data_IF_160468149122
#
_entry.id   IF_160468149122
#
_cell.length_a   1.000
_cell.length_b   1.000
_cell.length_c   1.000
_cell.angle_alpha   90.00
_cell.angle_beta   90.00
_cell.angle_gamma   90.00
#
_symmetry.space_group_name_H-M   'P 1'
#
loop_
_entity.id
_entity.type
_entity.pdbx_description
1 polymer ?
#
# COMPACT_ATOMS: atom_id res chain seq x y z
N UNK A 1 -1.15 -7.43 1.87
CA UNK A 1 0.14 -6.84 1.18
C UNK A 1 0.05 -6.24 -0.52
N UNK A 2 0.76 -5.31 -0.46
CA UNK A 2 1.21 -4.48 -1.56
C UNK A 2 1.71 -5.12 -2.31
N UNK A 3 1.25 -4.66 -3.70
CA UNK A 3 1.65 -5.30 -4.88
C UNK A 3 2.99 -5.33 -5.13
N UNK A 4 3.56 -4.01 -4.77
CA UNK A 4 5.05 -3.83 -4.97
C UNK A 4 5.87 -4.77 -4.21
N UNK A 5 5.76 -4.64 -2.68
CA UNK A 5 5.92 -5.97 -1.46
C UNK A 5 6.32 -7.45 -2.28
N UNK A 6 4.95 -7.70 -2.63
CA UNK A 6 4.76 -8.94 -3.32
C UNK A 6 5.42 -9.03 -4.37
N UNK A 7 5.75 -8.20 -5.62
CA UNK A 7 6.68 -8.55 -6.64
C UNK A 7 7.90 -8.31 -6.54
N UNK A 8 8.71 -7.59 -5.82
CA UNK A 8 9.86 -7.51 -5.58
C UNK A 8 10.60 -8.08 -4.60
N UNK A 9 9.68 -8.06 -3.47
CA UNK A 9 10.56 -8.97 -1.84
C UNK A 9 9.99 -10.07 -2.26
N UNK A 10 8.89 -11.25 -2.99
CA UNK A 10 8.51 -12.38 -2.95
C UNK A 10 8.62 -13.21 -4.12
N UNK A 11 8.55 -12.40 -5.09
CA UNK A 11 8.69 -12.59 -6.38
C UNK A 11 10.05 -12.81 -6.84
N UNK A 12 10.34 -11.55 -7.19
CA UNK A 12 12.24 -11.47 -7.82
C UNK A 12 12.98 -11.39 -6.63
N UNK A 13 12.80 -11.62 -5.71
CA UNK A 13 14.22 -11.45 -4.45
C UNK A 13 14.71 -10.41 -4.63
N UNK A 14 14.54 -8.79 -4.81
CA UNK A 14 15.77 -7.99 -5.27
C UNK A 14 15.50 -6.93 -4.14
N UNK A 15 15.01 -6.87 -3.38
CA UNK A 15 14.68 -6.06 -2.23
C UNK A 15 15.00 -6.81 -0.89
N UNK A 16 15.46 -6.23 0.35
CA UNK A 16 15.29 -6.76 1.31
C UNK A 16 13.98 -5.79 2.21
N UNK A 17 13.52 -4.98 2.02
CA UNK A 17 12.10 -4.10 2.10
C UNK A 17 11.86 -3.45 0.92
N UNK A 18 10.96 -2.79 1.18
CA UNK A 18 10.09 -2.28 0.00
C UNK A 18 8.85 -1.45 0.60
N UNK A 19 8.13 -0.06 0.40
CA UNK A 19 7.23 0.49 0.69
C UNK A 19 6.95 1.96 -0.59
N UNK A 20 5.83 1.57 -0.13
CA UNK A 20 5.07 2.92 -1.03
C UNK A 20 4.19 3.75 -0.18
N UNK A 21 4.27 5.31 -0.10
CA UNK A 21 3.41 6.05 0.64
C UNK A 21 2.93 7.27 -0.65
N UNK A 22 1.80 7.71 -0.02
CA UNK A 22 1.74 9.36 -0.71
C UNK A 22 1.99 10.36 0.23
N UNK A 23 2.93 11.19 0.20
CA UNK A 23 2.86 12.25 0.53
C UNK A 23 2.37 13.30 0.26
N UNK A 24 1.41 14.22 0.83
CA UNK A 24 0.24 15.13 0.07
C UNK A 24 0.59 16.44 1.57
N UNK A 25 0.97 17.52 1.03
CA UNK A 25 0.45 18.63 1.80
C UNK A 25 -0.20 20.02 0.94
N UNK A 26 -0.44 20.71 0.72
CA UNK A 26 -1.35 22.00 0.73
C UNK A 26 -0.98 22.16 -0.80
N UNK A 27 0.12 22.54 -1.00
CA UNK A 27 1.12 22.55 -2.66
C UNK A 27 2.08 22.05 -3.17
N UNK A 28 2.12 21.04 -2.85
CA UNK A 28 3.36 19.80 -2.91
C UNK A 28 3.01 18.79 -2.76
N UNK A 29 2.78 18.06 -3.10
CA UNK A 29 2.85 16.25 -3.36
C UNK A 29 3.40 15.01 -3.71
N UNK A 30 4.27 14.25 -3.34
CA UNK A 30 4.90 12.84 -4.06
C UNK A 30 4.70 11.60 -3.94
N UNK A 31 4.67 10.96 -4.63
CA UNK A 31 4.73 8.97 -4.66
C UNK A 31 5.46 8.60 -4.25
N UNK A 32 5.94 8.40 -3.61
CA UNK A 32 7.49 8.07 -2.79
C UNK A 32 7.48 6.44 -2.86
N UNK A 33 8.48 5.87 -3.35
CA UNK A 33 9.50 4.44 -3.78
C UNK A 33 10.01 4.22 -2.53
N UNK A 34 10.69 3.46 -1.75
CA UNK A 34 11.40 3.19 -0.29
C UNK A 34 11.95 2.20 -0.93
N UNK A 35 13.14 1.99 -0.74
CA UNK A 35 13.32 0.17 -1.18
C UNK A 35 15.07 -0.11 -0.31
N UNK A 36 15.07 -0.85 0.06
CA UNK A 36 16.83 -1.23 1.37
C UNK A 36 16.81 -2.75 -0.03
N UNK A 37 17.88 -2.65 -0.39
CA UNK A 37 18.44 -3.74 -1.23
C UNK A 37 20.11 -4.04 -1.27
N UNK A 38 20.58 -4.92 -1.46
CA UNK A 38 22.00 -5.27 -1.61
C UNK A 38 22.79 -4.46 -2.84
N UNK A 39 23.91 -3.92 -2.73
CA UNK A 39 24.31 -3.32 -4.11
C UNK A 39 24.70 -3.47 -4.95
N UNK A 40 24.16 -5.28 -5.43
CA UNK A 40 24.85 -5.94 -6.86
C UNK A 40 23.15 -5.78 -7.34
N UNK A 41 21.95 -5.69 -6.28
CA UNK A 41 20.82 -5.98 -7.22
C UNK A 41 20.30 -4.21 -7.06
N UNK A 42 20.80 -3.16 -6.78
CA UNK A 42 20.74 -2.10 -7.63
C UNK A 42 20.21 -1.93 -9.18
N UNK A 43 21.25 -2.48 -10.19
CA UNK A 43 20.99 -2.23 -10.96
C UNK A 43 19.78 -3.32 -11.74
N UNK A 44 19.42 -4.39 -11.57
CA UNK A 44 18.47 -5.23 -12.07
C UNK A 44 16.78 -5.19 -10.83
N UNK A 45 17.35 -4.02 -10.11
CA UNK A 45 15.55 -3.54 -9.36
C UNK A 45 15.61 -2.93 -9.58
N UNK A 46 16.41 -1.42 -10.37
CA UNK A 46 15.92 -0.36 -10.95
C UNK A 46 15.43 -0.40 -12.21
N UNK A 47 16.49 -1.31 -13.24
CA UNK A 47 15.65 -2.03 -14.71
C UNK A 47 14.40 -2.18 -14.27
N UNK A 48 13.99 -3.50 -13.59
CA UNK A 48 12.71 -3.82 -13.03
C UNK A 48 11.43 -2.79 -12.35
N UNK A 49 11.68 -1.98 -11.67
CA UNK A 49 10.78 -1.14 -11.30
C UNK A 49 10.80 0.46 -12.39
N UNK A 50 11.40 0.66 -13.89
CA UNK A 50 11.23 1.21 -14.64
C UNK A 50 9.92 0.53 -15.43
N UNK A 51 10.83 -0.68 -15.98
CA UNK A 51 9.99 -1.24 -16.66
C UNK A 51 8.48 -1.24 -16.28
N UNK A 52 8.19 -1.84 -15.19
CA UNK A 52 6.84 -1.53 -14.48
C UNK A 52 6.00 -0.54 -14.24
N UNK A 53 6.92 0.94 -13.58
CA UNK A 53 5.99 2.04 -14.14
C UNK A 53 6.01 2.31 -15.88
N UNK A 54 6.45 2.15 -16.75
CA UNK A 54 6.71 2.37 -17.40
C UNK A 54 5.09 1.78 -18.77
N UNK A 55 4.95 0.39 -17.66
CA UNK A 55 3.85 -0.43 -18.51
C UNK A 55 2.42 -0.63 -17.47
N UNK A 56 2.58 0.51 -16.29
CA UNK A 56 1.69 0.77 -15.55
C UNK A 56 0.53 1.42 -15.91
N UNK A 57 -0.79 1.06 -16.30
CA UNK A 57 -1.73 1.50 -16.28
C UNK A 57 -3.23 1.61 -15.72
N UNK A 58 -4.08 2.18 -16.01
CA UNK A 58 -5.40 1.69 -15.05
C UNK A 58 -6.06 0.17 -15.00
N UNK A 59 -5.64 -0.43 -16.05
CA UNK A 59 -5.75 -1.80 -16.36
C UNK A 59 -4.47 -2.72 -15.60
N UNK A 60 -3.96 -2.54 -14.97
CA UNK A 60 -2.89 -3.32 -14.33
C UNK A 60 -3.74 -3.85 -12.73
N UNK A 61 -4.63 -2.68 -12.37
CA UNK A 61 -5.65 -3.45 -10.88
C UNK A 61 -7.04 -4.17 -11.69
N UNK A 62 -7.74 -4.97 -10.73
CA UNK A 62 -8.66 -5.27 -11.02
C UNK A 62 -9.54 -4.51 -9.98
N UNK A 63 -10.65 -4.23 -10.66
CA UNK A 63 -11.90 -3.38 -9.79
C UNK A 63 -12.08 -4.00 -8.14
N UNK A 64 -11.76 -5.61 -8.00
CA UNK A 64 -11.91 -5.24 -6.71
C UNK A 64 -10.37 -5.18 -6.07
N UNK A 65 -9.43 -5.32 -6.51
CA UNK A 65 -8.35 -4.23 -5.91
C UNK A 65 -9.00 -2.96 -5.61
N UNK A 66 -9.31 -2.21 -6.62
CA UNK A 66 -9.74 -1.08 -5.93
C UNK A 66 -10.18 -0.76 -5.24
N UNK A 67 -11.66 -1.23 -5.12
CA UNK A 67 -12.28 -1.33 -3.97
C UNK A 67 -12.02 -1.87 -2.49
N UNK A 68 -11.03 -2.69 -2.75
CA UNK A 68 -10.22 -3.05 -1.56
C UNK A 68 -9.42 -1.94 -1.24
N UNK A 69 -8.68 -1.63 -1.90
CA UNK A 69 -7.55 -0.14 -1.34
C UNK A 69 -8.73 0.96 -1.09
N UNK A 70 -9.89 1.85 -1.56
CA UNK A 70 -10.87 2.05 -1.06
C UNK A 70 -10.57 1.91 0.31
N UNK A 71 -11.47 1.05 0.58
CA UNK A 71 -12.28 0.51 1.93
C UNK A 71 -10.83 0.50 2.74
N UNK A 72 -9.45 0.30 2.31
CA UNK A 72 -8.27 -0.24 3.53
C UNK A 72 -8.40 1.57 3.83
N UNK A 73 -8.04 2.54 3.20
CA UNK A 73 -7.72 3.97 3.37
C UNK A 73 -9.15 4.47 4.08
N UNK A 74 -10.47 4.09 3.51
CA UNK A 74 -10.96 4.66 4.84
C UNK A 74 -10.98 3.85 5.84
N UNK A 75 -11.20 2.77 6.02
CA UNK A 75 -10.71 1.89 7.82
C UNK A 75 -9.17 2.53 8.31
N UNK A 76 -8.02 2.75 7.81
CA UNK A 76 -7.32 3.72 7.83
C UNK A 76 -7.88 5.02 8.71
N UNK A 77 -8.26 5.76 7.86
CA UNK A 77 -8.84 7.41 8.25
C UNK A 77 -9.57 6.92 9.71
N UNK A 78 -10.73 6.00 9.88
CA UNK A 78 -11.00 5.98 10.94
C UNK A 78 -10.33 5.03 12.12
N UNK A 79 -9.41 4.80 11.63
CA UNK A 79 -8.40 3.98 12.76
C UNK A 79 -7.88 4.92 13.62
N UNK A 80 -7.15 6.01 12.69
CA UNK A 80 -6.40 7.09 13.17
C UNK A 80 -7.28 7.86 13.81
N UNK A 81 -8.09 8.06 14.58
CA UNK A 81 -9.22 8.29 15.22
C UNK A 81 -9.75 7.79 16.90
N UNK A 82 -9.06 6.91 16.58
CA UNK A 82 -9.40 5.81 17.97
C UNK A 82 -8.71 6.37 19.28
N UNK A 83 -7.45 6.89 18.90
CA UNK A 83 -7.00 7.59 20.30
C UNK A 83 -7.24 8.66 20.38
N UNK A 84 -7.07 9.38 21.64
CA UNK A 84 -7.60 10.85 21.89
C UNK A 84 -6.35 11.97 20.61
N UNK A 85 -4.88 11.31 21.02
CA UNK A 85 -4.09 11.99 20.11
C UNK A 85 -4.58 11.87 18.17
N UNK A 86 -4.63 10.94 18.53
CA UNK A 86 -5.12 10.24 16.50
C UNK A 86 -6.30 11.62 16.28
N UNK A 87 -7.39 11.07 17.02
CA UNK A 87 -8.70 12.46 16.55
C UNK A 87 -8.17 13.95 16.56
N UNK A 88 -7.34 14.11 17.57
CA UNK A 88 -6.91 15.77 18.05
C UNK A 88 -5.89 16.36 16.33
N UNK A 89 -5.00 15.33 16.25
CA UNK A 89 -3.72 15.26 15.01
C UNK A 89 -5.24 15.16 13.46
N UNK A 90 -5.87 14.45 13.18
CA UNK A 90 -6.95 14.25 12.01
C UNK A 90 -7.45 15.90 12.40
N UNK A 91 -8.16 16.43 13.30
CA UNK A 91 -8.97 17.29 13.60
C UNK A 91 -8.29 18.69 12.96
N UNK A 92 -7.21 18.71 14.12
CA UNK A 92 -6.15 19.85 13.44
C UNK A 92 -6.51 20.02 11.80
N UNK A 93 -5.72 18.63 11.59
CA UNK A 93 -5.49 18.68 9.72
C UNK A 93 -6.66 18.81 8.72
N UNK A 94 -7.69 18.42 9.31
CA UNK A 94 -8.51 18.87 8.15
C UNK A 94 -9.17 20.28 8.43
N UNK A 95 -8.90 20.62 9.94
CA UNK A 95 -9.26 22.00 10.04
C UNK A 95 -8.41 23.08 9.05
N UNK A 96 -6.52 22.75 9.24
CA UNK A 96 -5.87 23.85 8.69
C UNK A 96 -5.85 23.42 7.21
N UNK A 97 -5.87 22.41 6.89
CA UNK A 97 -5.88 22.18 5.15
C UNK A 97 -7.09 21.72 4.57
N UNK A 98 -8.26 21.22 5.34
CA UNK A 98 -9.05 21.09 4.27
C UNK A 98 -10.99 21.50 4.76
N UNK A 99 -10.56 22.54 5.28
CA UNK A 99 -11.32 23.78 5.73
C UNK A 99 -12.54 22.90 6.45
N UNK A 100 -12.04 21.88 7.53
CA UNK A 100 -12.86 21.55 8.61
C UNK A 100 -13.45 20.40 8.33
N UNK A 101 -14.53 19.90 9.07
CA UNK A 101 -15.28 18.38 9.10
C UNK A 101 -16.04 18.33 7.69
N UNK A 102 -16.26 19.36 7.24
CA UNK A 102 -16.62 19.30 5.68
C UNK A 102 -15.52 18.67 4.89
N UNK A 103 -14.37 18.93 4.85
CA UNK A 103 -13.71 18.67 4.39
C UNK A 103 -12.68 16.94 4.58
N UNK A 104 -13.33 16.95 5.59
CA UNK A 104 -13.09 15.34 5.54
C UNK A 104 -14.29 14.57 5.13
N UNK A 105 -15.50 14.47 5.24
CA UNK A 105 -16.97 14.47 4.96
C UNK A 105 -16.26 14.58 3.19
N UNK A 106 -16.06 15.59 2.26
CA UNK A 106 -15.47 15.84 1.19
C UNK A 106 -14.50 14.55 0.14
N UNK A 107 -13.26 14.53 1.68
CA UNK A 107 -12.36 13.44 0.79
C UNK A 107 -12.86 11.99 1.23
N UNK A 108 -13.72 11.67 1.96
CA UNK A 108 -14.18 10.49 2.30
C UNK A 108 -15.41 9.96 0.76
N UNK A 109 -16.28 11.29 0.43
CA UNK A 109 -16.42 11.02 -0.74
C UNK A 109 -16.08 10.94 -2.08
N UNK A 110 -14.65 11.59 -2.12
CA UNK A 110 -13.96 11.86 -3.30
C UNK A 110 -13.48 10.34 -3.22
N UNK A 111 -13.01 9.65 -2.03
CA UNK A 111 -12.17 8.25 -2.32
C UNK A 111 -13.02 7.52 -2.70
N UNK A 112 -14.02 7.80 -2.39
CA UNK A 112 -15.63 6.12 -2.61
C UNK A 112 -15.91 6.33 -4.06
N UNK A 113 -15.75 7.63 -4.51
CA UNK A 113 -15.95 7.99 -6.54
C UNK A 113 -14.49 8.09 -7.00
N UNK A 114 -13.46 7.36 -6.22
CA UNK A 114 -12.40 7.01 -7.36
C UNK A 114 -12.89 5.95 -8.59
N UNK A 115 -12.57 5.73 -9.37
CA UNK A 115 -12.21 5.10 -10.43
C UNK A 115 -11.75 4.78 -10.98
N UNK A 116 -11.81 3.81 -12.67
CA UNK A 116 -9.65 3.37 -13.70
C UNK A 116 -10.12 4.79 -14.50
N UNK A 117 -11.11 5.75 -14.70
CA UNK A 117 -10.66 6.23 -15.31
C UNK A 117 -9.92 7.42 -14.84
N UNK A 118 -10.41 8.04 -13.46
CA UNK A 118 -9.71 8.87 -12.36
C UNK A 118 -8.04 8.61 -12.25
N UNK A 119 -8.16 6.95 -12.15
CA UNK A 119 -6.47 6.16 -11.92
C UNK A 119 -5.98 7.10 -13.02
N UNK A 120 -6.62 6.64 -14.47
CA UNK A 120 -5.89 6.50 -15.53
C UNK A 120 -5.33 8.11 -15.57
N UNK A 121 -6.08 8.71 -15.70
CA UNK A 121 -5.79 10.49 -15.61
C UNK A 121 -4.47 10.69 -15.13
N UNK A 122 -4.75 9.89 -13.41
CA UNK A 122 -3.67 10.72 -12.30
C UNK A 122 -2.40 9.67 -13.19
N UNK A 123 -2.09 8.28 -13.24
CA UNK A 123 -0.80 7.63 -13.80
C UNK A 123 -0.49 8.44 -14.90
N UNK A 124 -1.51 8.51 -15.87
CA UNK A 124 -0.92 8.88 -16.96
C UNK A 124 -0.05 11.09 -17.03
N UNK A 125 -0.77 11.78 -16.05
CA UNK A 125 -0.27 12.64 -15.72
C UNK A 125 1.04 13.04 -14.56
N UNK A 126 0.99 12.18 -13.79
CA UNK A 126 2.07 12.10 -12.77
C UNK A 126 3.39 11.20 -12.60
N UNK A 127 2.81 9.65 -13.63
CA UNK A 127 3.93 8.48 -13.51
C UNK A 127 4.29 8.40 -14.66
N UNK A 128 5.69 10.07 -15.16
CA UNK A 128 6.12 9.97 -16.24
C UNK A 128 7.61 9.90 -15.78
N UNK A 129 8.54 10.16 -16.78
CA UNK A 129 9.54 9.64 -16.70
C UNK A 129 10.88 10.78 -15.76
N UNK A 130 10.00 12.75 -17.12
CA UNK A 130 10.76 13.84 -16.48
C UNK A 130 10.36 13.98 -14.98
N UNK A 131 9.31 13.15 -14.38
CA UNK A 131 8.60 13.91 -12.79
C UNK A 131 9.90 12.77 -11.89
N UNK A 132 10.28 11.85 -12.63
CA UNK A 132 10.70 11.09 -11.55
C UNK A 132 12.11 11.99 -10.83
N UNK A 133 12.42 11.33 -9.79
CA UNK A 133 13.46 11.79 -9.22
C UNK A 133 13.71 10.62 -7.80
N UNK A 134 15.24 10.64 -8.04
CA UNK A 134 15.92 8.80 -7.39
C UNK A 134 16.91 9.54 -6.25
N UNK A 135 16.92 8.90 -5.33
CA UNK A 135 17.95 9.55 -4.53
C UNK A 135 18.54 7.91 -3.95
N UNK A 136 19.86 7.60 -4.34
CA UNK A 136 20.73 6.42 -4.05
C UNK A 136 21.56 6.74 -2.90
N UNK A 137 21.51 5.90 -1.96
CA UNK A 137 22.97 5.83 -0.62
C UNK A 137 23.03 4.46 -0.45
N UNK A 138 24.70 4.49 -1.42
CA UNK A 138 25.58 2.94 -1.79
C UNK A 138 25.89 3.30 0.07
N UNK A 139 26.86 2.15 -0.05
CA UNK A 139 27.90 2.34 0.66
C UNK A 139 29.15 2.64 -0.25
N UNK A 140 30.31 3.14 0.51
CA UNK A 140 31.29 3.81 0.39
C UNK A 140 31.79 3.15 -1.20
N UNK A 141 32.00 1.85 -1.08
CA UNK A 141 33.17 2.04 -2.54
C UNK A 141 31.84 0.79 -3.55
N UNK A 142 30.77 1.63 -3.46
CA UNK A 142 29.72 0.31 -4.32
C UNK A 142 30.14 1.26 -5.78
N UNK A 143 29.78 0.43 -6.55
CA UNK A 143 30.16 0.71 -8.24
C UNK A 143 28.23 1.15 -8.45
N UNK A 144 27.75 1.99 -8.53
CA UNK A 144 26.46 2.30 -9.20
C UNK A 144 26.29 2.18 -10.68
N UNK A 145 25.27 1.92 -11.38
CA UNK A 145 24.82 1.83 -12.51
C UNK A 145 24.56 3.15 -13.44
N UNK A 146 24.53 3.49 -14.59
CA UNK A 146 23.68 5.03 -14.99
C UNK A 146 22.20 4.25 -14.65
N UNK A 147 21.74 5.25 -13.51
CA UNK A 147 20.26 5.07 -13.55
C UNK A 147 19.74 5.65 -14.74
N UNK A 148 20.17 7.00 -15.71
CA UNK A 148 19.64 8.02 -15.97
C UNK A 148 19.67 6.82 -17.65
N UNK A 149 20.33 6.58 -17.85
CA UNK A 149 20.73 5.52 -19.16
C UNK A 149 19.79 4.71 -19.45
N UNK A 150 19.54 3.97 -17.39
CA UNK A 150 18.42 2.39 -17.77
C UNK A 150 17.39 3.12 -17.77
N UNK A 151 16.85 4.12 -16.78
CA UNK A 151 15.74 5.39 -17.26
C UNK A 151 14.96 5.30 -18.60
N UNK A 152 15.88 5.55 -19.30
CA UNK A 152 15.88 6.02 -20.81
C UNK A 152 15.23 4.83 -21.53
N UNK A 153 15.91 4.04 -21.48
CA UNK A 153 16.24 2.68 -22.41
C UNK A 153 14.74 1.88 -21.71
N UNK A 154 15.07 1.65 -20.48
CA UNK A 154 13.97 0.61 -19.94
C UNK A 154 12.52 1.56 -19.94
N UNK A 155 12.08 2.36 -20.20
CA UNK A 155 11.04 3.34 -20.01
C UNK A 155 10.59 3.07 -21.71
N UNK A 156 11.35 3.17 -22.43
CA UNK A 156 10.68 3.22 -24.31
C UNK A 156 10.42 2.15 -24.23
N UNK A 157 10.86 0.88 -23.69
CA UNK A 157 10.54 -0.45 -23.59
C UNK A 157 9.11 -0.99 -23.10
N UNK A 158 9.36 -0.74 -21.65
CA UNK A 158 7.87 -0.81 -20.81
C UNK A 158 6.77 -0.28 -21.08
N UNK A 159 6.73 1.00 -21.83
CA UNK A 159 5.41 1.68 -22.76
C UNK A 159 4.47 0.74 -23.90
N UNK A 160 5.62 0.00 -24.10
CA UNK A 160 4.83 -1.40 -25.64
C UNK A 160 4.57 -2.39 -24.69
N UNK A 161 4.61 -2.81 -23.43
CA UNK A 161 4.36 -3.91 -22.66
C UNK A 161 2.86 -3.78 -22.21
N UNK A 162 1.91 -3.91 -22.72
CA UNK A 162 0.31 -4.54 -22.36
C UNK A 162 0.60 -5.45 -21.58
N UNK A 163 -0.24 -5.69 -20.30
CA UNK A 163 -1.02 -6.63 -19.81
C UNK A 163 -0.47 -7.77 -19.38
N UNK A 164 0.17 -7.10 -18.20
CA UNK A 164 0.50 -8.49 -16.98
C UNK A 164 -0.67 -8.88 -16.40
N UNK A 165 -0.70 -10.24 -16.69
CA UNK A 165 -1.93 -11.39 -16.10
C UNK A 165 -2.02 -11.31 -14.77
N UNK A 166 -3.24 -10.37 -14.16
CA UNK A 166 -3.59 -10.90 -13.02
C UNK A 166 -3.77 -11.81 -12.56
N UNK A 167 -3.09 -12.46 -10.99
CA UNK A 167 -3.34 -13.31 -10.84
C UNK A 167 -4.69 -13.51 -9.79
N UNK A 168 -5.56 -14.50 -10.27
CA UNK A 168 -7.24 -14.14 -9.11
C UNK A 168 -6.96 -15.07 -7.96
N UNK A 169 -7.11 -13.84 -6.98
CA UNK A 169 -7.41 -14.44 -5.79
C UNK A 169 -8.40 -14.96 -5.57
N UNK A 170 -8.06 -16.37 -4.54
CA UNK A 170 -8.84 -17.53 -4.30
C UNK A 170 -10.19 -17.12 -3.57
N UNK A 171 -11.02 -17.49 -3.79
CA UNK A 171 -12.29 -17.36 -3.33
C UNK A 171 -12.25 -17.72 -1.36
N UNK A 172 -12.92 -16.54 -1.04
CA UNK A 172 -12.73 -16.83 0.42
C UNK A 172 -14.04 -18.17 1.16
N UNK A 173 -13.56 -18.52 1.68
CA UNK A 173 -14.30 -20.09 2.16
C UNK A 173 -14.28 -19.54 3.72
N UNK A 174 -15.65 -19.62 4.30
CA UNK A 174 -16.04 -19.83 6.06
C UNK A 174 -16.45 -20.62 6.22
N UNK A 175 -15.72 -21.67 7.52
CA UNK A 175 -15.92 -22.76 7.79
C UNK A 175 -15.97 -22.63 9.42
N UNK A 176 -17.54 -23.04 9.59
CA UNK A 176 -18.15 -23.27 11.16
C UNK A 176 -17.62 -24.47 11.61
N UNK A 177 -16.92 -23.97 12.52
CA UNK A 177 -16.49 -25.20 13.91
C UNK A 177 -17.58 -25.73 14.48
N UNK A 178 -18.66 -24.91 14.86
CA UNK A 178 -19.53 -25.41 15.47
C UNK A 178 -19.24 -24.48 17.49
N UNK A 179 -20.18 -24.70 17.76
CA UNK A 179 -19.60 -23.75 19.55
C UNK A 179 -19.03 -22.53 19.32
N UNK A 180 -19.72 -21.64 18.23
CA UNK A 180 -19.77 -20.52 17.81
C UNK A 180 -17.77 -20.09 17.50
N UNK A 181 -17.14 -21.09 16.95
CA UNK A 181 -15.50 -21.21 16.18
C UNK A 181 -16.19 -21.04 14.28
N UNK A 182 -15.35 -19.97 14.52
CA UNK A 182 -15.35 -20.02 12.66
C UNK A 182 -14.22 -19.42 12.02
N UNK A 183 -13.48 -20.63 10.98
CA UNK A 183 -12.57 -20.47 10.20
C UNK A 183 -12.69 -19.67 9.22
N UNK A 184 -12.25 -18.09 8.91
CA UNK A 184 -12.06 -17.94 7.68
C UNK A 184 -11.16 -18.31 6.74
N UNK A 185 -10.80 -19.21 5.92
CA UNK A 185 -9.52 -19.50 5.03
C UNK A 185 -9.84 -18.27 3.66
N UNK A 186 -8.70 -17.41 3.48
CA UNK A 186 -8.66 -16.80 2.43
C UNK A 186 -7.24 -17.10 1.67
N UNK A 187 -7.36 -17.94 0.60
CA UNK A 187 -6.45 -18.66 -0.11
C UNK A 187 -5.93 -18.14 -0.65
N UNK A 188 -4.76 -17.36 -0.72
CA UNK A 188 -3.65 -16.62 -1.99
C UNK A 188 -2.50 -17.17 -1.92
N UNK A 189 -2.41 -17.87 -3.50
CA UNK A 189 -1.64 -18.71 -3.67
C UNK A 189 -0.26 -18.06 -4.92
N UNK A 190 -0.25 -16.61 -4.10
CA UNK A 190 0.75 -16.00 -4.63
C UNK A 190 2.00 -15.15 -3.60
N UNK A 191 1.79 -16.11 -2.55
CA UNK A 191 2.39 -16.03 -1.22
C UNK A 191 3.41 -17.11 -1.12
N UNK A 192 4.45 -17.54 -0.78
CA UNK A 192 5.05 -19.00 -0.41
C UNK A 192 4.66 -19.06 1.20
N UNK A 193 3.87 -18.60 2.10
CA UNK A 193 3.90 -18.09 3.43
C UNK A 193 2.22 -18.62 3.99
N UNK A 194 2.16 -18.69 4.62
CA UNK A 194 0.70 -19.03 5.39
C UNK A 194 0.56 -18.37 6.90
N UNK A 195 -0.12 -17.20 6.91
CA UNK A 195 -0.45 -16.41 8.05
C UNK A 195 -1.97 -17.02 8.73
N UNK A 196 -1.49 -17.02 10.01
CA UNK A 196 -2.72 -17.58 11.06
C UNK A 196 -2.84 -16.30 11.85
N UNK A 197 -4.40 -15.73 12.35
CA UNK A 197 -5.02 -15.26 12.99
C UNK A 197 -5.57 -15.55 13.98
N UNK A 198 -5.66 -15.47 15.35
CA UNK A 198 -6.08 -16.18 16.25
C UNK A 198 -7.43 -15.49 17.02
N UNK A 199 -8.72 -14.82 16.71
CA UNK A 199 -8.75 -13.88 17.42
C UNK A 199 -10.25 -14.13 18.49
N UNK A 200 -10.22 -13.93 19.50
CA UNK A 200 -11.18 -14.15 21.08
C UNK A 200 -12.50 -13.08 20.93
N UNK A 201 -13.18 -13.59 21.33
CA UNK A 201 -14.03 -13.04 22.06
C UNK A 201 -13.70 -12.44 23.47
N UNK A 202 -13.17 -11.12 23.71
CA UNK A 202 -12.52 -10.49 24.67
C UNK A 202 -12.37 -9.27 24.65
N UNK A 203 -11.75 -8.59 25.85
CA UNK A 203 -11.24 -7.01 26.22
C UNK A 203 -11.79 -6.39 27.13
N UNK A 204 -11.13 -5.40 27.08
CA UNK A 204 -11.89 -4.73 28.34
C UNK A 204 -13.64 -4.20 28.24
N UNK A 205 -14.04 -4.49 26.86
CA UNK A 205 -15.58 -4.46 26.49
C UNK A 205 -16.40 -5.54 27.49
N UNK A 206 -16.12 -6.35 27.89
CA UNK A 206 -16.41 -7.82 28.40
C UNK A 206 -15.99 -7.40 30.29
N UNK A 207 -14.93 -6.32 30.31
CA UNK A 207 -14.31 -6.52 31.72
C UNK A 207 -15.69 -5.34 32.46
N UNK A 208 -15.88 -5.38 34.09
CA UNK A 208 -16.62 -4.31 34.98
C UNK A 208 -15.59 -3.23 34.77
N UNK A 209 -15.99 -1.93 34.82
CA UNK A 209 -15.36 -0.74 34.66
C UNK A 209 -14.11 -0.82 35.97
N UNK A 210 -14.34 -1.43 36.75
CA UNK A 210 -13.34 -1.63 37.68
C UNK A 210 -11.81 -2.30 37.23
N UNK A 211 -12.46 -3.15 36.17
CA UNK A 211 -11.59 -4.21 35.99
C UNK A 211 -10.76 -4.02 34.66
N UNK A 212 -10.92 -2.78 34.15
CA UNK A 212 -10.68 -1.91 32.60
C UNK A 212 -9.20 -2.00 32.65
N UNK A 213 -8.32 -2.00 31.46
CA UNK A 213 -7.15 -2.37 31.23
C UNK A 213 -6.60 -3.89 31.82
N UNK A 214 -6.90 -5.01 32.47
CA UNK A 214 -6.52 -6.08 32.53
C UNK A 214 -6.35 -6.43 31.49
N UNK A 215 -6.82 -6.73 30.47
CA UNK A 215 -7.02 -7.04 29.19
C UNK A 215 -5.85 -7.06 28.30
N UNK A 216 -5.06 -5.40 28.51
CA UNK A 216 -4.08 -5.33 27.97
C UNK A 216 -2.63 -5.59 28.66
N UNK A 217 -2.27 -6.39 30.45
CA UNK A 217 -1.71 -6.83 30.86
C UNK A 217 -1.79 -7.91 30.59
N UNK A 218 -2.52 -8.61 30.25
CA UNK A 218 -2.63 -10.18 29.55
C UNK A 218 -1.88 -10.31 28.30
N UNK A 219 -2.03 -9.50 27.40
CA UNK A 219 -2.03 -9.43 26.06
C UNK A 219 -0.58 -9.18 25.45
N UNK A 220 0.11 -8.53 26.97
CA UNK A 220 1.78 -8.24 26.44
C UNK A 220 2.44 -9.23 27.09
#
# INVERSE_FOLDING_TARGET
>A
TSLFYKTYKYERQLVDSISVSNVSFERIGAFVVTAELDADKVEPFWTSLTKDFAALDASTFTPEQLERAKLNLEDDLYRSKETLSGLASKIGYFQFFMGGDQGERNAIEALRNVDNGMLKQVLAAWVQPDRLTTVVLPPKDAKMPDMQAILDKEWKSGAKASAAKTAEAGKTEVIDLGKGRTVVLIPDKTLPYVSANLTYSGGDALLKPSEQGLSALVSN
#
